data_IF_257878794114
#
_entry.id   IF_257878794114
#
_cell.length_a   1.000
_cell.length_b   1.000
_cell.length_c   1.000
_cell.angle_alpha   90.00
_cell.angle_beta   90.00
_cell.angle_gamma   90.00
#
_symmetry.space_group_name_H-M   'P 1'
#
loop_
_entity.id
_entity.type
_entity.pdbx_description
1 polymer ?
#
# COMPACT_ATOMS: atom_id res chain seq x y z
N UNK A 1 6.41 -7.60 14.78
CA UNK A 1 5.70 -8.88 15.24
C UNK A 1 5.29 -9.60 14.13
N UNK A 2 4.18 -9.05 13.10
CA UNK A 2 3.67 -9.97 12.22
C UNK A 2 5.21 -10.68 11.77
N UNK A 3 6.00 -10.46 10.93
CA UNK A 3 7.05 -11.28 10.41
C UNK A 3 7.78 -12.34 11.71
N UNK A 4 7.82 -11.89 12.75
CA UNK A 4 8.22 -13.08 13.62
C UNK A 4 7.28 -13.84 13.98
N UNK A 5 5.47 -13.66 13.56
CA UNK A 5 4.40 -14.29 13.93
C UNK A 5 3.90 -15.35 12.70
N UNK A 6 4.34 -14.77 11.53
CA UNK A 6 3.99 -15.42 10.20
C UNK A 6 5.45 -16.54 9.57
N UNK A 7 6.29 -16.01 10.36
CA UNK A 7 7.95 -16.35 9.29
C UNK A 7 7.79 -16.79 8.46
N UNK A 8 7.70 -17.51 7.80
CA UNK A 8 8.16 -17.80 5.93
C UNK A 8 6.82 -18.58 5.95
N UNK A 9 5.57 -18.90 6.44
CA UNK A 9 4.24 -19.39 5.89
C UNK A 9 3.83 -18.19 4.68
N UNK A 10 3.89 -16.91 4.87
CA UNK A 10 3.01 -15.99 4.03
C UNK A 10 4.46 -14.80 3.56
N UNK A 11 3.89 -14.51 2.60
CA UNK A 11 5.37 -13.51 2.32
C UNK A 11 4.53 -12.17 2.58
N UNK A 12 5.48 -11.51 3.29
CA UNK A 12 5.23 -10.07 3.91
C UNK A 12 6.15 -9.38 3.26
N UNK A 13 5.02 -8.03 2.40
CA UNK A 13 5.67 -7.25 1.46
C UNK A 13 6.84 -6.06 2.98
N UNK A 14 7.85 -5.45 2.29
CA UNK A 14 8.45 -4.52 2.77
C UNK A 14 7.34 -2.69 2.67
N UNK A 15 7.00 -2.74 1.99
CA UNK A 15 6.14 -1.50 1.70
C UNK A 15 5.16 -1.57 3.20
N UNK A 16 5.16 -0.75 3.92
CA UNK A 16 3.66 -0.25 5.08
C UNK A 16 3.17 1.07 4.34
N UNK A 17 1.51 0.56 4.61
CA UNK A 17 0.46 1.19 4.27
C UNK A 17 0.26 1.67 5.34
N UNK A 18 0.68 3.16 6.04
CA UNK A 18 -0.02 3.90 7.20
C UNK A 18 -1.36 4.76 6.34
N UNK A 19 -2.08 4.20 8.04
CA UNK A 19 -3.17 4.57 7.88
C UNK A 19 -3.62 6.14 7.86
N UNK A 20 -4.59 6.72 6.99
CA UNK A 20 -4.77 8.13 6.76
C UNK A 20 -6.11 8.82 6.49
N UNK A 21 -6.27 9.70 6.57
CA UNK A 21 -7.75 10.29 6.43
C UNK A 21 -8.42 10.52 4.54
N UNK A 22 -7.05 10.46 4.01
CA UNK A 22 -6.98 10.55 2.55
C UNK A 22 -7.82 9.55 2.21
N UNK A 23 -7.50 8.07 2.72
CA UNK A 23 -8.34 7.00 2.20
C UNK A 23 -9.82 7.38 1.83
N UNK A 24 -10.45 7.03 3.14
CA UNK A 24 -11.83 7.83 3.28
C UNK A 24 -12.19 8.55 2.25
N UNK A 25 -11.81 9.98 2.66
CA UNK A 25 -12.10 11.21 1.47
C UNK A 25 -11.53 10.57 -0.09
N UNK A 26 -11.10 9.76 -0.28
CA UNK A 26 -11.12 9.24 -1.57
C UNK A 26 -11.80 8.66 -2.17
N UNK A 27 -12.63 7.05 -1.13
CA UNK A 27 -13.49 6.72 -1.56
C UNK A 27 -15.12 7.45 -1.38
N UNK A 28 -14.98 8.56 -0.51
CA UNK A 28 -16.08 9.31 -0.98
C UNK A 28 -16.29 10.46 -2.13
N UNK A 29 -15.27 10.32 -2.80
CA UNK A 29 -15.42 11.02 -3.85
C UNK A 29 -15.42 9.92 -5.32
N UNK A 30 -15.05 8.47 -5.07
CA UNK A 30 -15.17 7.68 -5.87
C UNK A 30 -14.09 7.57 -6.80
N UNK A 31 -12.73 7.94 -6.05
CA UNK A 31 -11.55 7.60 -6.86
C UNK A 31 -10.44 7.22 -5.82
N UNK A 32 -9.91 6.56 -6.84
CA UNK A 32 -8.53 5.95 -6.26
C UNK A 32 -7.67 6.74 -5.75
N UNK A 33 -6.56 6.71 -4.37
CA UNK A 33 -5.80 7.60 -3.90
C UNK A 33 -5.02 8.04 -4.35
N UNK A 34 -4.58 7.54 -5.96
CA UNK A 34 -3.67 7.55 -6.90
C UNK A 34 -4.30 8.81 -7.87
N UNK A 35 -5.26 9.12 -7.62
CA UNK A 35 -5.93 10.44 -8.56
C UNK A 35 -6.52 10.96 -7.18
N UNK A 36 -6.74 10.97 -6.22
CA UNK A 36 -7.40 11.59 -5.21
C UNK A 36 -6.03 12.92 -4.69
N UNK A 37 -4.83 11.88 -4.30
CA UNK A 37 -3.65 12.34 -3.85
C UNK A 37 -2.43 11.85 -4.92
N UNK A 38 -2.50 12.25 -5.87
CA UNK A 38 -1.42 11.88 -6.69
C UNK A 38 0.33 11.31 -5.70
N UNK A 39 0.39 12.50 -5.52
CA UNK A 39 2.24 12.97 -4.57
C UNK A 39 1.99 12.38 -3.05
N UNK A 40 0.44 12.63 -2.40
CA UNK A 40 0.26 11.83 -1.22
C UNK A 40 1.33 10.71 -0.69
N UNK A 41 1.67 10.38 1.01
CA UNK A 41 2.07 9.34 1.28
C UNK A 41 1.53 8.08 0.78
N UNK A 42 0.07 7.86 1.04
CA UNK A 42 -0.78 7.46 0.53
C UNK A 42 -0.68 6.14 -0.69
N UNK A 43 -0.63 7.48 -1.65
CA UNK A 43 -0.45 7.51 -3.10
C UNK A 43 1.13 6.62 -3.81
N UNK A 44 2.05 6.85 -2.80
CA UNK A 44 3.31 6.92 -3.20
C UNK A 44 3.64 5.17 -2.38
N UNK A 45 2.96 4.96 -1.19
CA UNK A 45 3.12 3.59 -0.29
C UNK A 45 2.40 2.36 -1.74
N UNK A 46 0.99 2.91 -1.71
CA UNK A 46 0.74 1.70 -2.93
C UNK A 46 1.56 1.63 -4.53
N UNK A 47 1.95 2.82 -5.23
CA UNK A 47 3.59 2.34 -6.16
C UNK A 47 4.27 1.50 -5.36
N UNK A 48 5.24 2.05 -4.45
CA UNK A 48 5.59 1.38 -4.04
C UNK A 48 5.68 -0.44 -3.38
N UNK A 49 4.87 -0.73 -2.88
CA UNK A 49 3.67 -2.05 -2.87
C UNK A 49 3.62 -2.58 -4.52
N UNK A 50 3.13 -1.73 -5.27
CA UNK A 50 2.63 -2.23 -6.80
C UNK A 50 4.24 -2.85 -7.40
N UNK A 51 5.13 -1.98 -7.29
CA UNK A 51 6.65 -2.15 -7.48
C UNK A 51 7.10 -4.01 -7.44
N UNK A 52 7.14 -4.13 -5.77
CA UNK A 52 7.28 -5.03 -5.38
C UNK A 52 6.63 -6.21 -5.06
N UNK A 53 4.87 -6.19 -5.76
CA UNK A 53 4.16 -7.59 -6.01
C UNK A 53 4.93 -7.65 -7.82
N UNK A 54 4.84 -6.68 -8.36
CA UNK A 54 5.20 -6.75 -9.86
C UNK A 54 7.16 -7.77 -9.61
N UNK A 55 8.06 -7.41 -8.92
CA UNK A 55 9.47 -7.89 -8.65
C UNK A 55 9.40 -9.38 -7.96
N UNK A 56 8.26 -9.76 -7.36
CA UNK A 56 7.62 -10.38 -6.23
C UNK A 56 7.09 -11.92 -7.60
N UNK A 57 6.77 -11.59 -9.03
CA UNK A 57 6.14 -12.46 -9.69
C UNK A 57 6.52 -12.67 -10.55
N UNK A 58 8.25 -12.67 -10.79
CA UNK A 58 9.83 -13.09 -11.24
C UNK A 58 10.53 -13.57 -10.82
#
# INVERSE_FOLDING_TARGET
YVRKTFGHQVRIFDTVIKRSVRFPESQATHQSILRHEPQGEGARAYRALAAEVLNASV
#
